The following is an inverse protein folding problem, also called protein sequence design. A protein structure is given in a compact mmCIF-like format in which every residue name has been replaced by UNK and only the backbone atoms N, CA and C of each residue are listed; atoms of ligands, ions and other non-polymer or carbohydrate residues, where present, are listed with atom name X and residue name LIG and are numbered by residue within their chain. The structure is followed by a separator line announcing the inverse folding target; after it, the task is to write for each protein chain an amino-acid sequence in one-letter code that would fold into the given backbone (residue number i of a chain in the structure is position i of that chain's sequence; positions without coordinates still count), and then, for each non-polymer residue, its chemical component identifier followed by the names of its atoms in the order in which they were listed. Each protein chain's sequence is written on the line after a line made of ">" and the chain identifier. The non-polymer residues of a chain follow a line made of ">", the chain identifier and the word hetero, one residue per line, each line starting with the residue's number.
data_IF_405919764511
#
_entry.id   IF_405919764511
#
_cell.length_a   1.000
_cell.length_b   1.000
_cell.length_c   1.000
_cell.angle_alpha   90.00
_cell.angle_beta   90.00
_cell.angle_gamma   90.00
#
_symmetry.space_group_name_H-M   'P 1'
#
loop_
_entity.id
_entity.type
_entity.pdbx_description
1 polymer ?
#
# COMPACT_ATOMS: atom_id res chain seq x y z
N UNK A 1 -42.40 28.81 -28.73
CA UNK A 1 -41.80 28.66 -29.68
C UNK A 1 -39.94 29.00 -29.34
N UNK A 2 -39.95 30.16 -27.91
CA UNK A 2 -38.44 30.39 -27.08
C UNK A 2 -38.06 29.51 -25.87
N UNK A 3 -39.27 29.03 -25.39
CA UNK A 3 -39.37 28.02 -24.21
C UNK A 3 -38.83 26.63 -24.73
N UNK A 4 -39.42 25.92 -25.52
CA UNK A 4 -39.09 24.85 -25.92
C UNK A 4 -38.02 24.80 -26.61
N UNK A 5 -37.45 25.87 -27.00
CA UNK A 5 -35.59 26.22 -27.32
C UNK A 5 -34.49 25.74 -26.32
N UNK A 6 -34.96 26.85 -24.90
CA UNK A 6 -34.10 26.43 -24.04
C UNK A 6 -34.37 25.00 -23.49
N UNK A 7 -35.72 24.68 -23.10
CA UNK A 7 -35.43 23.05 -23.12
C UNK A 7 -35.08 22.08 -23.28
N UNK A 8 -34.81 21.78 -25.03
CA UNK A 8 -33.66 21.30 -26.39
C UNK A 8 -32.24 21.57 -25.60
N UNK A 9 -32.18 23.26 -25.69
CA UNK A 9 -30.72 23.01 -25.08
C UNK A 9 -30.11 22.71 -24.02
N UNK A 10 -31.18 22.81 -22.59
CA UNK A 10 -30.68 22.13 -21.52
C UNK A 10 -30.89 20.96 -21.74
N UNK A 11 -31.43 19.82 -21.94
CA UNK A 11 -31.86 18.51 -21.94
C UNK A 11 -30.25 18.41 -23.10
N UNK A 12 -29.88 19.16 -24.30
CA UNK A 12 -28.11 18.88 -24.98
C UNK A 12 -27.29 19.23 -24.44
N UNK A 13 -27.47 20.09 -23.67
CA UNK A 13 -26.96 20.33 -22.45
C UNK A 13 -26.11 19.31 -21.74
N UNK A 14 -27.27 18.85 -21.09
CA UNK A 14 -27.06 17.40 -20.03
C UNK A 14 -27.00 16.52 -20.71
N UNK A 15 -27.56 16.01 -22.15
CA UNK A 15 -26.94 14.85 -22.77
C UNK A 15 -25.26 14.76 -23.21
N UNK A 16 -25.00 16.14 -23.67
CA UNK A 16 -23.46 16.42 -23.45
C UNK A 16 -22.60 16.07 -22.47
N UNK A 17 -23.10 16.31 -21.19
CA UNK A 17 -22.44 16.49 -19.89
C UNK A 17 -22.56 14.87 -20.07
N UNK A 18 -23.76 14.04 -19.70
CA UNK A 18 -23.53 12.94 -19.93
C UNK A 18 -23.40 12.14 -20.82
N UNK A 19 -22.91 12.47 -22.34
CA UNK A 19 -22.47 11.43 -23.52
C UNK A 19 -20.78 11.98 -23.71
N UNK A 20 -20.88 13.27 -23.26
CA UNK A 20 -19.00 13.79 -23.44
C UNK A 20 -18.46 12.65 -22.36
N UNK A 21 -17.68 12.02 -22.84
CA UNK A 21 -16.56 11.48 -21.98
C UNK A 21 -15.88 11.95 -20.74
N UNK A 22 -14.94 11.43 -19.80
CA UNK A 22 -14.28 11.39 -18.71
C UNK A 22 -14.91 12.24 -17.54
N UNK A 23 -15.15 11.18 -16.80
CA UNK A 23 -15.41 11.87 -15.20
C UNK A 23 -16.83 11.17 -14.24
N UNK A 24 -17.81 10.73 -15.06
CA UNK A 24 -18.94 10.27 -14.49
C UNK A 24 -19.27 9.33 -14.03
N UNK A 25 -19.22 8.89 -12.78
CA UNK A 25 -19.33 7.75 -12.22
C UNK A 25 -20.85 7.10 -12.82
N UNK A 26 -21.75 7.51 -12.54
CA UNK A 26 -23.16 6.83 -13.23
C UNK A 26 -22.76 6.87 -14.28
N UNK A 27 -23.75 5.23 -14.89
CA UNK A 27 -23.31 5.06 -16.50
C UNK A 27 -24.44 4.38 -16.52
N UNK A 28 -25.17 3.42 -17.49
CA UNK A 28 -26.27 2.41 -18.04
C UNK A 28 -25.72 1.32 -17.65
N UNK A 29 -26.47 0.02 -17.44
CA UNK A 29 -25.75 -1.40 -18.04
C UNK A 29 -24.87 -2.15 -18.12
N UNK A 30 -25.02 -1.32 -19.93
CA UNK A 30 -24.15 -1.51 -21.00
C UNK A 30 -23.50 -0.16 -21.18
N UNK A 31 -23.27 0.30 -20.11
CA UNK A 31 -21.99 1.48 -21.04
C UNK A 31 -20.64 0.93 -20.50
N UNK A 32 -19.76 1.84 -21.23
CA UNK A 32 -18.45 1.35 -20.76
C UNK A 32 -17.55 1.77 -19.63
N UNK A 33 -17.06 1.07 -18.85
CA UNK A 33 -16.03 1.37 -17.42
C UNK A 33 -15.12 2.83 -18.19
N UNK A 34 -14.14 3.02 -17.10
CA UNK A 34 -13.28 3.74 -17.55
C UNK A 34 -11.93 3.20 -18.23
N UNK A 35 -11.90 4.36 -19.18
CA UNK A 35 -10.58 4.53 -20.00
C UNK A 35 -9.49 3.88 -19.59
N UNK A 36 -8.07 3.45 -20.48
CA UNK A 36 -6.96 3.58 -19.81
C UNK A 36 -6.17 5.27 -19.47
N UNK A 37 -6.91 5.76 -20.55
CA UNK A 37 -6.47 7.31 -20.45
C UNK A 37 -7.07 7.97 -18.86
N UNK A 38 -8.62 7.50 -18.77
CA UNK A 38 -9.02 8.11 -17.74
C UNK A 38 -7.96 7.56 -16.12
N UNK A 39 -8.17 6.55 -16.71
CA UNK A 39 -7.39 5.63 -15.58
C UNK A 39 -5.92 6.44 -15.16
N UNK A 40 -5.19 6.58 -16.75
CA UNK A 40 -3.66 7.24 -16.17
C UNK A 40 -3.86 8.58 -15.68
N UNK A 41 -4.26 9.39 -16.32
CA UNK A 41 -4.89 11.01 -15.40
C UNK A 41 -5.06 10.85 -13.75
N UNK A 42 -6.08 10.14 -14.29
CA UNK A 42 -6.30 9.96 -12.80
C UNK A 42 -5.09 9.37 -11.22
N UNK A 43 -4.61 8.06 -12.19
CA UNK A 43 -3.53 7.72 -11.05
C UNK A 43 -2.16 8.61 -11.16
N UNK A 44 -1.72 9.50 -11.77
CA UNK A 44 -0.51 10.63 -12.38
C UNK A 44 -0.96 11.71 -11.36
N UNK A 45 -2.39 12.10 -11.58
CA UNK A 45 -2.52 13.10 -10.81
C UNK A 45 -2.31 12.52 -8.98
N UNK A 46 -3.01 11.42 -8.93
CA UNK A 46 -3.21 11.26 -7.15
C UNK A 46 -1.72 10.97 -6.64
N UNK A 47 -0.96 10.75 -7.62
CA UNK A 47 0.25 10.38 -7.15
C UNK A 47 1.33 11.07 -7.70
N UNK A 48 1.40 12.33 -8.10
CA UNK A 48 1.97 13.04 -8.41
C UNK A 48 3.28 14.07 -7.65
N UNK A 49 3.08 12.87 -6.36
CA UNK A 49 4.35 13.19 -5.61
C UNK A 49 5.22 12.30 -5.85
N UNK A 50 5.18 11.24 -6.40
CA UNK A 50 5.98 10.15 -7.14
C UNK A 50 6.74 10.24 -8.57
N UNK A 51 5.93 11.35 -9.08
CA UNK A 51 6.20 11.46 -10.60
C UNK A 51 5.56 10.68 -12.02
N UNK A 52 4.95 9.73 -11.33
CA UNK A 52 4.75 8.96 -12.19
C UNK A 52 4.16 9.23 -13.76
N UNK A 53 4.94 8.40 -14.79
CA UNK A 53 4.36 8.47 -16.34
C UNK A 53 4.30 7.10 -16.83
N UNK A 54 2.59 7.03 -16.99
CA UNK A 54 2.17 5.46 -17.16
C UNK A 54 1.76 5.25 -18.34
N UNK A 55 2.38 3.85 -18.76
CA UNK A 55 2.29 3.27 -20.44
C UNK A 55 2.00 1.92 -20.03
N UNK A 56 0.48 2.32 -21.05
CA UNK A 56 -0.76 1.15 -21.34
C UNK A 56 0.33 0.07 -22.01
N UNK A 57 -0.01 -1.22 -21.18
CA UNK A 57 1.21 -2.37 -22.62
C UNK A 57 0.28 -3.42 -22.28
N UNK A 58 -1.28 -3.40 -21.81
CA UNK A 58 -2.28 -4.42 -22.74
C UNK A 58 -3.72 -3.94 -21.79
N UNK A 59 -4.71 -4.16 -22.68
CA UNK A 59 -5.91 -3.96 -22.61
C UNK A 59 -6.91 -5.68 -23.04
N UNK A 60 -7.20 -5.68 -21.80
CA UNK A 60 -8.85 -7.34 -22.09
C UNK A 60 -9.74 -6.43 -21.48
N UNK A 61 -11.14 -7.05 -22.44
CA UNK A 61 -12.31 -7.28 -22.10
C UNK A 61 -11.99 -8.67 -21.24
N UNK A 62 -12.53 -8.45 -19.79
CA UNK A 62 -12.77 -9.77 -19.23
C UNK A 62 -13.81 -10.42 -18.96
N UNK A 63 -15.01 -9.50 -18.96
CA UNK A 63 -16.41 -9.95 -19.33
C UNK A 63 -17.05 -8.46 -19.93
N UNK A 64 -17.69 -9.23 -20.89
CA UNK A 64 -18.89 -8.30 -22.04
C UNK A 64 -19.88 -8.24 -21.40
N UNK A 65 -20.52 -7.22 -21.94
CA UNK A 65 -21.78 -6.23 -21.58
C UNK A 65 -23.01 -7.60 -21.26
N UNK A 66 -23.90 -7.26 -20.28
CA UNK A 66 -23.71 -6.43 -19.46
C UNK A 66 -23.37 -6.41 -18.41
N UNK A 67 -22.94 -4.83 -17.46
CA UNK A 67 -21.79 -4.73 -16.24
C UNK A 67 -20.15 -5.29 -17.18
N UNK A 68 -20.08 -4.70 -18.09
CA UNK A 68 -18.87 -5.03 -18.80
C UNK A 68 -17.52 -4.70 -17.45
N UNK A 69 -16.41 -5.41 -17.92
CA UNK A 69 -15.20 -5.00 -16.68
C UNK A 69 -14.18 -5.52 -18.17
N UNK A 70 -13.23 -4.65 -17.62
CA UNK A 70 -11.99 -4.26 -18.14
C UNK A 70 -10.70 -4.24 -17.42
N UNK A 71 -9.79 -5.48 -18.14
CA UNK A 71 -8.48 -5.38 -17.51
C UNK A 71 -7.41 -4.68 -18.35
N UNK A 72 -6.71 -3.83 -17.65
CA UNK A 72 -5.59 -3.23 -18.25
C UNK A 72 -4.61 -3.66 -16.87
N UNK A 73 -3.21 -3.79 -17.97
CA UNK A 73 -2.12 -3.49 -17.26
C UNK A 73 -1.26 -2.51 -17.74
N UNK A 74 -0.46 -1.63 -16.90
CA UNK A 74 0.56 -0.03 -17.16
C UNK A 74 1.53 -0.31 -17.04
N UNK A 75 2.79 -0.21 -17.29
CA UNK A 75 4.08 0.41 -17.18
C UNK A 75 4.27 1.95 -16.39
N UNK A 76 4.87 1.71 -15.57
CA UNK A 76 5.67 3.16 -14.76
C UNK A 76 7.01 3.20 -15.46
N UNK A 77 7.28 3.94 -16.41
CA UNK A 77 8.17 4.72 -16.93
C UNK A 77 9.32 5.12 -15.89
N UNK A 78 9.10 6.01 -15.12
CA UNK A 78 9.42 6.98 -14.08
C UNK A 78 9.90 6.00 -12.77
N UNK A 79 8.88 5.04 -12.48
CA UNK A 79 9.52 4.17 -11.52
C UNK A 79 9.86 2.86 -11.34
N UNK A 80 9.57 2.56 -12.96
CA UNK A 80 10.50 0.94 -13.33
C UNK A 80 9.49 -0.33 -12.76
N UNK A 81 8.46 0.02 -12.72
CA UNK A 81 7.45 -1.49 -11.96
C UNK A 81 6.10 -1.58 -12.95
N UNK A 82 5.63 -2.47 -13.05
CA UNK A 82 4.24 -2.86 -13.61
C UNK A 82 3.59 -2.67 -12.26
N UNK A 83 1.97 -2.59 -13.11
CA UNK A 83 0.65 -3.13 -12.11
C UNK A 83 -0.74 -3.53 -12.92
N UNK A 84 -1.23 -3.94 -12.40
CA UNK A 84 -2.73 -3.89 -13.42
C UNK A 84 -4.04 -3.99 -12.12
N UNK A 85 -4.90 -3.30 -13.15
CA UNK A 85 -6.17 -2.93 -12.55
C UNK A 85 -7.42 -2.81 -13.38
N UNK A 86 -8.32 -3.21 -12.13
CA UNK A 86 -9.86 -3.48 -13.36
C UNK A 86 -10.34 -2.28 -13.13
N UNK A 87 -11.40 -1.93 -14.34
CA UNK A 87 -12.64 -1.26 -14.11
C UNK A 87 -13.24 -2.11 -14.75
N UNK A 88 -14.50 -1.60 -14.15
CA UNK A 88 -15.67 -1.90 -13.91
C UNK A 88 -17.30 -1.44 -14.35
N UNK A 89 -17.97 -1.50 -15.04
CA UNK A 89 -19.16 -1.29 -14.43
C UNK A 89 -20.37 -2.02 -13.74
N UNK A 90 -20.51 -1.86 -12.43
CA UNK A 90 -20.90 -2.35 -11.40
C UNK A 90 -22.96 -2.11 -11.27
N UNK A 91 -23.87 -2.82 -10.46
CA UNK A 91 -25.00 -2.39 -9.85
C UNK A 91 -24.45 -0.98 -9.06
N UNK A 92 -25.47 -0.06 -8.97
CA UNK A 92 -25.69 1.20 -8.33
C UNK A 92 -25.41 0.47 -6.86
N UNK A 93 -24.83 1.03 -5.82
CA UNK A 93 -24.63 0.66 -4.84
C UNK A 93 -26.09 1.57 -3.71
N UNK A 94 -26.85 2.31 -4.73
CA UNK A 94 -28.10 2.88 -4.07
C UNK A 94 -28.92 2.28 -5.24
N UNK A 95 -30.35 1.95 -4.38
CA UNK A 95 -31.53 1.23 -5.74
C UNK A 95 -31.63 1.76 -6.53
N UNK A 96 -31.34 2.74 -7.32
CA UNK A 96 -31.78 3.16 -8.85
C UNK A 96 -31.42 2.33 -10.23
N UNK A 97 -31.73 2.58 -10.77
CA UNK A 97 -31.39 1.80 -12.12
C UNK A 97 -30.24 2.17 -13.03
N UNK A 98 -29.45 1.37 -13.29
CA UNK A 98 -28.47 1.42 -14.54
C UNK A 98 -27.34 0.97 -13.75
N UNK A 99 -25.94 1.80 -14.32
CA UNK A 99 -24.52 1.36 -14.13
C UNK A 99 -23.74 2.41 -13.39
N UNK A 100 -22.78 2.18 -12.34
CA UNK A 100 -22.11 2.77 -11.81
C UNK A 100 -20.61 2.28 -11.99
N UNK A 101 -19.65 3.46 -12.58
CA UNK A 101 -18.50 2.74 -12.82
C UNK A 101 -17.31 2.92 -11.80
N UNK A 102 -16.59 1.53 -11.87
CA UNK A 102 -15.68 1.63 -10.35
C UNK A 102 -14.45 1.17 -11.34
N UNK A 103 -13.08 1.67 -10.59
CA UNK A 103 -12.20 0.92 -10.91
C UNK A 103 -11.02 0.91 -9.32
N UNK A 104 -9.93 -0.28 -9.72
CA UNK A 104 -9.16 -0.06 -8.30
C UNK A 104 -7.63 0.42 -8.54
N UNK A 105 -7.58 1.47 -9.48
CA UNK A 105 -6.25 1.78 -10.11
C UNK A 105 -4.92 2.47 -8.95
N UNK A 106 -5.95 3.60 -8.05
CA UNK A 106 -5.22 3.90 -7.00
C UNK A 106 -4.79 3.00 -6.41
N UNK A 107 -5.21 2.06 -5.92
CA UNK A 107 -5.16 0.80 -4.60
C UNK A 107 -3.95 0.43 -5.03
N UNK A 108 -4.49 -0.48 -6.24
CA UNK A 108 -2.84 -1.39 -7.24
C UNK A 108 -2.06 -0.60 -7.30
N UNK A 109 -1.84 0.97 -7.82
CA UNK A 109 -1.10 1.30 -7.69
C UNK A 109 0.26 1.15 -6.84
N UNK A 110 -0.93 2.06 -5.66
CA UNK A 110 -0.10 2.49 -4.69
C UNK A 110 0.46 0.69 -3.83
N UNK A 111 -0.13 -0.58 -3.83
CA UNK A 111 0.78 -1.69 -3.84
C UNK A 111 1.74 -2.11 -4.44
N UNK A 112 1.71 -1.79 -6.12
CA UNK A 112 2.96 -2.10 -6.36
C UNK A 112 3.68 -1.37 -6.13
N UNK A 113 3.63 -0.17 -6.08
CA UNK A 113 4.79 1.28 -5.91
C UNK A 113 5.61 0.57 -4.86
N UNK A 114 4.87 0.26 -3.46
CA UNK A 114 5.34 -0.10 -2.00
C UNK A 114 6.04 -1.10 -2.28
N UNK A 115 5.64 -2.04 -2.99
CA UNK A 115 6.70 -3.42 -3.25
C UNK A 115 7.29 -3.42 -3.99
N UNK A 116 7.93 -2.63 -5.07
CA UNK A 116 8.71 -2.43 -5.66
C UNK A 116 10.35 -1.60 -4.68
N UNK A 117 9.31 -0.34 -4.00
CA UNK A 117 10.49 -0.35 -2.89
C UNK A 117 10.89 -1.69 -1.93
N UNK A 118 10.54 -2.45 -1.75
CA UNK A 118 11.54 -3.41 -0.88
C UNK A 118 12.96 -3.86 -1.43
N UNK A 119 12.89 -3.53 -2.89
CA UNK A 119 14.49 -3.94 -3.51
C UNK A 119 15.71 -2.88 -2.64
N UNK A 120 14.96 -2.02 -2.96
CA UNK A 120 16.04 -0.14 -2.08
C UNK A 120 16.38 -0.31 -0.69
N UNK A 121 14.52 -0.97 -0.15
CA UNK A 121 14.46 -1.51 1.45
C UNK A 121 15.58 -2.45 2.15
N UNK A 122 15.96 -3.72 1.27
CA UNK A 122 16.32 -4.71 1.54
C UNK A 122 18.24 -4.18 1.71
N UNK A 123 18.22 -3.58 0.32
CA UNK A 123 20.02 -2.98 0.08
C UNK A 123 20.22 -2.16 1.55
N UNK A 124 19.25 -0.80 1.58
CA UNK A 124 19.32 -0.54 2.98
C UNK A 124 19.74 -0.71 3.88
N UNK A 125 18.99 -2.09 4.30
CA UNK A 125 18.97 -2.48 5.70
C UNK A 125 20.33 -3.54 6.26
N UNK A 126 20.82 -3.27 4.65
CA UNK A 126 22.35 -3.81 5.30
C UNK A 126 23.19 -2.82 5.92
N UNK A 127 23.18 -1.55 5.81
CA UNK A 127 23.99 -0.92 5.87
C UNK A 127 24.03 -0.92 7.59
N UNK A 128 22.75 -1.32 8.30
CA UNK A 128 22.32 -1.12 9.57
C UNK A 128 23.08 -2.38 10.10
N UNK A 129 23.23 -3.70 9.47
CA UNK A 129 23.81 -4.35 9.68
C UNK A 129 22.22 -5.82 10.21
N UNK A 130 21.34 -5.19 9.21
CA UNK A 130 19.68 -5.99 9.46
C UNK A 130 20.09 -6.77 7.71
N UNK A 131 19.07 -7.77 8.25
CA UNK A 131 18.52 -8.69 6.97
C UNK A 131 16.88 -8.51 6.83
N UNK A 132 16.53 -7.66 5.56
CA UNK A 132 15.22 -7.49 4.97
C UNK A 132 14.59 -8.72 4.03
N UNK A 133 13.67 -9.08 4.87
CA UNK A 133 13.39 -10.23 3.38
C UNK A 133 13.16 -9.32 2.40
N UNK A 134 12.87 -10.09 0.80
CA UNK A 134 12.12 -9.57 -0.37
C UNK A 134 11.02 -9.41 -0.41
N UNK A 135 10.26 -9.08 -1.33
CA UNK A 135 8.65 -8.97 -1.02
C UNK A 135 8.81 -11.01 -1.40
N UNK A 136 9.38 -11.47 -2.38
CA UNK A 136 8.74 -12.67 -2.44
C UNK A 136 9.01 -13.92 -1.51
N UNK A 137 10.47 -13.59 -1.08
CA UNK A 137 10.23 -14.70 0.32
C UNK A 137 9.51 -14.34 1.64
N UNK A 138 9.26 -12.72 2.06
CA UNK A 138 8.15 -12.86 2.45
C UNK A 138 6.63 -13.34 2.19
N UNK A 139 6.64 -13.45 1.45
CA UNK A 139 5.62 -14.22 0.77
C UNK A 139 5.63 -15.66 1.35
N UNK A 140 6.81 -16.17 0.90
CA UNK A 140 7.03 -17.89 1.16
C UNK A 140 7.18 -17.70 2.91
N UNK A 141 7.64 -17.09 3.44
CA UNK A 141 7.55 -17.39 4.95
C UNK A 141 6.16 -17.40 5.69
N UNK A 142 5.43 -15.85 4.84
CA UNK A 142 4.30 -15.84 5.18
C UNK A 142 3.25 -17.37 5.13
N UNK A 143 3.61 -18.24 3.99
CA UNK A 143 2.97 -19.83 3.98
C UNK A 143 3.57 -20.53 4.86
N UNK A 144 4.64 -20.22 5.60
CA UNK A 144 5.66 -21.06 6.40
C UNK A 144 4.57 -21.72 7.68
N UNK A 145 4.85 -22.69 8.06
CA UNK A 145 3.97 -23.31 9.53
C UNK A 145 4.41 -23.02 11.05
N UNK A 146 5.38 -21.87 10.62
CA UNK A 146 6.34 -21.19 11.92
C UNK A 146 5.31 -20.73 12.50
N UNK A 147 4.72 -20.88 13.88
CA UNK A 147 4.22 -20.09 14.77
C UNK A 147 4.74 -19.14 15.69
N UNK A 148 3.79 -18.26 16.68
CA UNK A 148 4.35 -17.72 17.57
C UNK A 148 3.43 -17.84 18.77
N UNK A 149 3.67 -17.83 19.80
CA UNK A 149 2.38 -17.40 20.84
C UNK A 149 2.30 -15.90 21.17
N UNK A 150 0.92 -15.26 21.08
CA UNK A 150 0.43 -14.40 21.14
C UNK A 150 -0.50 -14.33 22.06
N UNK A 151 -0.38 -14.00 22.96
CA UNK A 151 -1.11 -14.17 24.79
C UNK A 151 -1.72 -15.70 24.69
N UNK A 152 -2.66 -16.53 24.91
CA UNK A 152 -3.01 -18.02 25.35
C UNK A 152 -3.13 -18.35 23.44
N UNK A 153 -2.73 -17.83 22.53
CA UNK A 153 -3.37 -18.29 21.31
C UNK A 153 -1.87 -18.62 20.21
N UNK A 154 -1.95 -19.91 19.20
CA UNK A 154 -0.61 -19.81 18.61
C UNK A 154 -1.23 -19.30 16.96
N UNK A 155 -0.22 -18.27 16.58
CA UNK A 155 -0.61 -17.35 15.20
C UNK A 155 0.76 -17.71 14.26
N UNK A 156 0.55 -17.80 12.95
CA UNK A 156 1.47 -17.29 12.52
C UNK A 156 2.61 -16.54 12.85
N UNK A 157 3.73 -16.94 12.45
CA UNK A 157 5.20 -15.99 12.88
C UNK A 157 5.49 -14.99 12.14
N UNK A 158 5.02 -15.00 10.50
CA UNK A 158 5.46 -13.93 9.91
C UNK A 158 4.02 -13.75 9.18
N UNK A 159 3.33 -12.57 9.50
CA UNK A 159 2.21 -11.78 9.42
C UNK A 159 2.14 -10.76 8.71
N UNK A 160 3.59 -9.96 8.53
CA UNK A 160 3.54 -8.33 8.09
C UNK A 160 3.99 -8.69 6.66
N UNK A 161 3.96 -7.20 6.09
CA UNK A 161 4.54 -7.19 4.59
C UNK A 161 6.01 -6.80 4.70
N UNK A 162 7.19 -6.12 5.38
CA UNK A 162 8.14 -6.47 5.83
C UNK A 162 8.66 -7.04 6.71
N UNK A 163 9.25 -8.25 6.47
CA UNK A 163 9.94 -9.10 7.21
C UNK A 163 11.62 -8.41 7.54
N UNK A 164 11.65 -8.20 8.73
CA UNK A 164 13.28 -7.62 9.25
C UNK A 164 13.79 -8.80 10.53
N UNK A 165 15.23 -9.10 9.61
CA UNK A 165 15.87 -10.17 11.18
C UNK A 165 16.88 -9.24 11.52
N UNK A 166 16.88 -9.21 12.89
CA UNK A 166 17.87 -8.36 13.56
C UNK A 166 18.77 -9.48 14.38
N UNK A 167 19.95 -9.35 14.53
CA UNK A 167 20.82 -10.06 15.59
C UNK A 167 21.39 -9.22 16.69
N UNK A 168 21.94 -9.69 17.44
CA UNK A 168 22.45 -9.20 18.75
C UNK A 168 23.67 -7.91 18.76
N UNK A 169 23.62 -7.76 17.19
CA UNK A 169 24.86 -6.65 16.89
C UNK A 169 24.05 -5.56 16.49
N UNK A 170 22.39 -5.70 16.12
CA UNK A 170 22.05 -4.58 15.61
C UNK A 170 21.36 -3.74 16.97
N UNK A 171 21.52 -2.36 17.28
CA UNK A 171 21.44 -1.89 18.16
C UNK A 171 20.01 -0.81 17.94
N UNK A 172 18.94 -0.46 18.82
CA UNK A 172 17.78 -0.09 18.74
C UNK A 172 17.99 1.51 17.68
N UNK A 173 18.90 2.34 17.86
CA UNK A 173 19.54 3.28 17.38
C UNK A 173 19.52 2.78 15.55
N UNK A 174 20.10 1.89 15.57
CA UNK A 174 20.18 1.50 13.83
C UNK A 174 18.42 1.39 13.44
N UNK A 175 18.20 0.30 14.23
CA UNK A 175 16.51 -0.05 13.58
C UNK A 175 15.55 1.79 13.41
N UNK A 176 16.16 2.45 14.27
CA UNK A 176 15.08 4.02 14.61
C UNK A 176 15.38 4.55 13.41
N UNK A 177 16.84 4.90 12.83
CA UNK A 177 17.44 5.01 11.86
C UNK A 177 16.98 4.46 10.21
N UNK A 178 16.59 3.77 10.46
CA UNK A 178 16.07 2.30 9.26
C UNK A 178 14.22 2.84 9.09
N UNK A 179 13.71 2.64 10.29
CA UNK A 179 12.16 2.80 10.69
C UNK A 179 12.05 4.30 9.74
N UNK A 180 12.71 5.11 9.76
CA UNK A 180 12.82 6.68 9.73
C UNK A 180 12.55 6.54 8.07
N UNK A 181 13.78 5.73 7.68
CA UNK A 181 13.97 5.97 5.98
C UNK A 181 12.99 5.34 5.22
N UNK A 182 11.96 3.75 5.81
CA UNK A 182 10.81 4.06 5.49
C UNK A 182 9.80 4.52 5.76
N UNK A 183 9.66 5.00 6.49
CA UNK A 183 8.58 6.21 6.59
C UNK A 183 8.75 7.13 5.51
N UNK A 184 10.10 7.83 5.42
CA UNK A 184 10.16 8.74 4.29
C UNK A 184 9.81 8.52 2.92
N UNK A 185 9.89 7.20 2.79
CA UNK A 185 9.53 6.75 1.48
C UNK A 185 8.00 5.94 0.98
N UNK A 186 7.72 5.84 2.51
CA UNK A 186 5.95 5.80 2.74
C UNK A 186 5.45 6.56 2.47
N UNK A 187 6.06 8.09 2.55
CA UNK A 187 5.06 9.27 3.03
C UNK A 187 6.24 10.33 2.48
N UNK A 188 6.60 10.61 1.18
CA UNK A 188 7.43 11.45 0.43
C UNK A 188 6.71 13.14 0.90
N UNK A 189 7.49 13.92 1.60
CA UNK A 189 7.28 15.28 1.61
C UNK A 189 5.70 14.86 2.49
N UNK A 190 5.79 13.88 3.71
CA UNK A 190 4.63 13.52 4.22
C UNK A 190 3.50 13.78 3.80
N UNK A 191 3.40 13.60 2.19
CA UNK A 191 2.43 12.84 1.44
C UNK A 191 1.51 11.54 1.74
N UNK A 192 0.15 11.47 1.88
CA UNK A 192 -0.57 10.01 2.26
C UNK A 192 -0.55 9.31 1.27
N UNK A 193 -0.51 9.65 0.44
CA UNK A 193 -1.22 9.25 -0.93
C UNK A 193 -0.90 7.30 -1.45
N UNK A 194 0.97 7.25 -1.08
CA UNK A 194 1.14 5.57 -0.75
C UNK A 194 0.37 4.81 0.02
N UNK A 195 0.13 5.55 1.01
CA UNK A 195 -0.66 5.02 2.53
C UNK A 195 -1.56 4.42 1.81
N UNK A 196 -2.09 4.49 0.85
CA UNK A 196 -3.91 4.00 1.07
C UNK A 196 -4.73 3.84 2.17
N UNK A 197 -5.92 4.14 1.94
CA UNK A 197 -6.75 4.01 3.00
C UNK A 197 -6.69 2.55 3.57
N UNK A 198 -7.19 1.87 2.88
CA UNK A 198 -7.66 0.32 2.54
C UNK A 198 -6.20 -0.23 2.96
N UNK A 199 -5.06 0.39 2.64
CA UNK A 199 -4.04 -0.50 2.83
C UNK A 199 -2.74 0.27 3.67
N UNK A 200 -2.79 -0.27 4.91
CA UNK A 200 -2.01 -0.01 5.64
C UNK A 200 -0.67 -0.94 5.51
N UNK A 201 0.38 -0.80 5.76
CA UNK A 201 1.70 -1.49 5.54
C UNK A 201 2.27 -1.81 6.88
N UNK A 202 2.48 -3.00 7.17
CA UNK A 202 3.13 -2.98 8.24
C UNK A 202 4.52 -3.85 8.46
N UNK A 203 5.71 -3.36 9.07
CA UNK A 203 6.99 -3.58 9.43
C UNK A 203 7.29 -4.23 10.93
N UNK A 204 7.80 -5.59 10.80
CA UNK A 204 7.51 -6.44 11.37
C UNK A 204 9.34 -7.01 11.93
N UNK A 205 9.95 -6.79 13.04
CA UNK A 205 11.42 -7.25 13.24
C UNK A 205 11.30 -8.39 14.27
N UNK A 206 12.30 -9.30 13.84
CA UNK A 206 12.50 -10.77 14.25
C UNK A 206 14.30 -10.54 14.35
N UNK A 207 14.56 -11.34 16.14
CA UNK A 207 15.55 -11.78 16.31
C UNK A 207 15.79 -13.03 15.59
N UNK A 208 16.83 -12.93 14.70
CA UNK A 208 17.63 -14.33 14.11
C UNK A 208 19.28 -14.48 14.18
N UNK A 209 19.51 -15.32 15.79
CA UNK A 209 20.78 -15.12 15.79
C UNK A 209 21.93 -15.35 14.38
N UNK A 210 22.80 -14.99 14.66
CA UNK A 210 24.08 -14.49 13.52
C UNK A 210 24.43 -15.74 13.05
N UNK A 211 24.28 -16.11 12.00
CA UNK A 211 25.16 -17.33 11.06
C UNK A 211 23.45 -18.64 11.05
N UNK A 212 22.19 -18.31 11.61
CA UNK A 212 21.55 -18.90 11.56
C UNK A 212 20.48 -18.80 10.20
N UNK A 213 20.46 -19.99 9.50
CA UNK A 213 20.17 -19.71 7.71
C UNK A 213 18.26 -19.48 7.87
N UNK A 214 17.83 -20.53 8.95
CA UNK A 214 16.66 -21.06 9.12
C UNK A 214 16.01 -20.00 10.13
N UNK A 215 15.58 -19.15 8.62
CA UNK A 215 14.61 -18.09 9.67
C UNK A 215 13.57 -18.13 10.03
N UNK A 216 12.84 -19.78 9.95
CA UNK A 216 11.50 -19.97 10.80
C UNK A 216 11.82 -19.93 11.81
N UNK A 217 13.71 -20.68 12.38
CA UNK A 217 13.51 -20.17 14.24
C UNK A 217 13.65 -19.17 14.66
N UNK A 218 13.27 -17.70 13.86
CA UNK A 218 13.32 -16.38 14.06
C UNK A 218 12.46 -16.30 15.31
N UNK A 219 12.93 -15.76 16.40
CA UNK A 219 11.88 -14.80 17.46
C UNK A 219 11.13 -13.60 17.43
N UNK A 220 9.78 -13.81 17.46
CA UNK A 220 9.07 -12.51 17.05
C UNK A 220 9.93 -10.93 18.08
N UNK A 221 10.05 -10.13 17.50
CA UNK A 221 10.27 -9.13 19.00
C UNK A 221 9.14 -8.27 18.27
N UNK A 222 8.65 -7.43 17.60
CA UNK A 222 7.99 -6.49 17.66
C UNK A 222 7.26 -5.89 15.86
N UNK A 223 6.12 -5.09 16.23
CA UNK A 223 5.89 -5.01 14.71
C UNK A 223 4.96 -3.57 14.59
N UNK A 224 5.11 -2.57 13.62
CA UNK A 224 4.85 -1.46 13.26
C UNK A 224 3.76 -1.16 12.55
N UNK A 225 2.94 -0.47 12.31
CA UNK A 225 1.66 0.08 11.14
C UNK A 225 1.80 1.35 10.77
N UNK A 226 2.48 1.59 9.48
CA UNK A 226 2.28 2.91 8.64
C UNK A 226 0.61 2.91 8.01
N UNK A 227 0.37 3.66 8.46
CA UNK A 227 -1.36 4.38 8.40
C UNK A 227 -1.34 5.74 7.90
N UNK A 228 -1.72 5.79 6.64
CA UNK A 228 -1.99 7.56 5.88
C UNK A 228 -2.38 8.44 6.81
N UNK A 229 -3.20 8.18 7.95
CA UNK A 229 -3.55 9.28 9.31
C UNK A 229 -2.62 9.01 10.01
N UNK A 230 -1.36 8.45 9.99
CA UNK A 230 -0.60 8.67 11.38
C UNK A 230 0.35 9.78 11.40
N UNK A 231 0.87 10.24 11.64
CA UNK A 231 2.53 10.88 11.91
C UNK A 231 3.44 9.76 12.19
N UNK A 232 4.71 10.48 12.29
CA UNK A 232 5.63 9.65 12.55
C UNK A 232 5.69 8.91 14.00
N UNK A 233 5.45 10.02 15.22
CA UNK A 233 5.02 9.61 16.54
C UNK A 233 4.11 8.57 16.58
N UNK A 234 2.67 8.94 15.94
CA UNK A 234 1.96 7.43 16.01
C UNK A 234 1.83 6.35 15.64
N UNK A 235 3.04 6.75 14.50
CA UNK A 235 3.53 5.51 13.46
C UNK A 235 4.12 4.15 14.71
N UNK A 236 4.97 5.14 15.42
CA UNK A 236 6.01 4.59 16.41
C UNK A 236 4.92 4.04 17.37
N UNK A 237 3.71 4.62 17.90
CA UNK A 237 3.29 3.93 19.52
C UNK A 237 2.29 2.94 18.86
N UNK A 238 1.89 2.22 17.51
CA UNK A 238 1.17 1.23 16.71
C UNK A 238 1.93 0.03 17.27
N UNK A 239 3.36 0.20 17.55
CA UNK A 239 4.22 -1.03 18.00
C UNK A 239 4.40 -1.07 19.55
N UNK A 240 4.54 0.44 19.99
CA UNK A 240 5.45 0.00 21.86
C UNK A 240 4.38 0.67 22.49
N UNK A 241 3.13 1.24 21.91
CA UNK A 241 1.85 1.73 22.98
C UNK A 241 2.33 2.79 23.19
N UNK A 242 1.55 3.56 24.16
CA UNK A 242 1.61 4.95 24.76
C UNK A 242 2.64 5.22 25.86
N UNK A 243 4.21 5.67 25.57
CA UNK A 243 4.92 5.57 26.30
C UNK A 243 5.37 7.10 26.62
N UNK A 244 5.46 7.83 25.67
CA UNK A 244 6.10 9.31 25.42
C UNK A 244 4.84 10.85 25.35
N UNK A 245 5.18 11.52 26.40
CA UNK A 245 4.56 12.73 25.73
C UNK A 245 4.90 13.55 24.51
N UNK A 246 6.00 13.37 23.74
CA UNK A 246 6.61 14.28 22.87
C UNK A 246 7.46 13.08 21.77
N UNK A 247 7.49 13.12 20.37
CA UNK A 247 8.06 12.81 19.59
C UNK A 247 9.67 12.19 19.59
N UNK A 248 10.45 13.02 20.51
CA UNK A 248 11.38 12.92 21.21
C UNK A 248 12.12 11.91 22.12
N UNK A 249 10.58 11.77 22.97
CA UNK A 249 10.51 11.09 24.17
C UNK A 249 10.23 9.81 23.57
N UNK A 250 9.02 9.43 22.99
CA UNK A 250 8.92 8.33 21.87
C UNK A 250 9.87 7.23 21.31
N UNK A 251 11.02 8.26 20.71
CA UNK A 251 11.85 7.82 19.86
C UNK A 251 13.29 7.26 21.03
N UNK A 252 12.96 7.38 21.94
CA UNK A 252 13.90 7.40 23.20
C UNK A 252 13.76 5.84 23.87
N UNK A 253 12.52 6.19 23.88
CA UNK A 253 11.82 4.95 24.57
C UNK A 253 11.53 3.66 23.72
N UNK A 254 11.32 4.24 22.31
CA UNK A 254 11.80 2.69 21.27
C UNK A 254 13.01 2.26 21.02
N UNK A 255 14.19 3.07 20.98
CA UNK A 255 15.59 2.39 21.14
C UNK A 255 15.34 1.38 22.48
N UNK A 256 15.02 1.92 23.65
CA UNK A 256 15.70 1.34 24.67
C UNK A 256 14.61 0.00 24.94
N UNK A 257 13.50 -0.22 24.50
CA UNK A 257 12.45 -1.01 24.09
C UNK A 257 12.92 -2.53 23.23
N UNK A 258 13.39 -1.96 21.72
CA UNK A 258 14.69 -2.51 21.11
C UNK A 258 15.61 -3.25 21.96
N UNK A 259 16.41 -2.33 22.35
CA UNK A 259 17.96 -3.32 22.71
C UNK A 259 17.65 -4.30 23.70
N UNK A 260 16.51 -4.01 24.63
CA UNK A 260 15.89 -4.80 25.69
C UNK A 260 15.41 -6.14 25.44
N UNK A 261 14.88 -5.69 23.99
CA UNK A 261 14.22 -7.10 23.29
C UNK A 261 14.97 -7.76 22.55
N UNK A 262 16.18 -7.41 21.82
CA UNK A 262 16.94 -8.07 21.53
C UNK A 262 18.31 -9.03 22.33
N UNK A 263 18.46 -8.13 23.22
CA UNK A 263 19.01 -8.72 24.88
C UNK A 263 18.49 -9.69 25.41
N UNK A 264 16.85 -9.63 25.10
CA UNK A 264 16.63 -10.53 25.59
C UNK A 264 16.10 -11.99 24.62
N UNK A 265 16.18 -11.62 23.39
CA UNK A 265 15.98 -12.98 22.68
C UNK A 265 17.02 -13.91 22.51
N UNK A 266 18.51 -12.72 22.97
CA UNK A 266 19.63 -13.75 22.80
C UNK A 266 20.28 -14.49 23.07
N UNK A 267 19.50 -14.74 24.82
CA UNK A 267 19.47 -15.58 26.05
C UNK A 267 18.14 -16.02 26.04
#
# INVERSE_FOLDING_TARGET
>A
MRLFRYVLLGIVGVCSVVLSGCSFIWTTENGDPATPEDIKVSVEKEFSVVHPNLVLQSSVVEKEKPFQRNVYVFYDESNGFSFTTNSVVKWPTLPAPGGERKNDANFTYSQAYLVHLNGSLVERAKQYGMQMATHEEALELAKSKATRVAGTNKISLFTYDEIIFVDESVKGGDILTFMKSIYSLYKPQDNLALLHPRSDRSVGFYYLPKGEADKTKAKYLIAFRFMAKNDWKETMLTGIGSTGNDTSAVERDFVSILDHMIQHAAH
#
